data_IF_109404181567
#
_entry.id   IF_109404181567
#
_cell.length_a   1.000
_cell.length_b   1.000
_cell.length_c   1.000
_cell.angle_alpha   90.00
_cell.angle_beta   90.00
_cell.angle_gamma   90.00
#
_symmetry.space_group_name_H-M   'P 1'
#
loop_
_entity.id
_entity.type
_entity.pdbx_description
1 polymer ?
#
# COMPACT_ATOMS: atom_id res chain seq x y z
N UNK A 1 6.01 26.24 -11.20
CA UNK A 1 4.79 27.10 -12.63
C UNK A 1 3.40 26.34 -12.13
N UNK A 2 3.17 24.62 -12.38
CA UNK A 2 2.16 24.00 -12.17
C UNK A 2 1.73 24.13 -11.07
N UNK A 3 2.28 24.58 -9.82
CA UNK A 3 1.62 24.91 -8.29
C UNK A 3 0.98 26.41 -8.02
N UNK A 4 1.28 26.96 -9.05
CA UNK A 4 0.63 28.07 -8.66
C UNK A 4 -0.68 28.52 -8.59
N UNK A 5 -1.49 28.08 -9.24
CA UNK A 5 -2.78 27.43 -8.95
C UNK A 5 -3.63 27.32 -8.22
N UNK A 6 -2.88 26.33 -7.29
CA UNK A 6 -3.09 25.68 -5.31
C UNK A 6 -2.66 26.47 -5.05
N UNK A 7 -1.53 27.99 -5.31
CA UNK A 7 -1.21 28.76 -4.09
C UNK A 7 -2.24 29.86 -4.06
N UNK A 8 -2.83 30.29 -5.10
CA UNK A 8 -3.21 31.09 -5.03
C UNK A 8 -4.86 30.66 -4.52
N UNK A 9 -5.56 29.14 -5.10
CA UNK A 9 -6.77 29.02 -4.31
C UNK A 9 -6.72 29.18 -3.03
N UNK A 10 -5.21 28.02 -2.23
CA UNK A 10 -5.56 28.59 -0.74
C UNK A 10 -5.47 29.68 -0.08
N UNK A 11 -4.48 30.87 -1.25
CA UNK A 11 -4.77 32.44 -0.61
C UNK A 11 -5.94 32.72 -0.57
N UNK A 12 -6.95 32.81 -1.82
CA UNK A 12 -8.57 33.20 -1.64
C UNK A 12 -8.95 32.42 -0.65
N UNK A 13 -9.31 30.93 -0.47
CA UNK A 13 -9.90 30.32 0.84
C UNK A 13 -9.53 31.19 2.13
N UNK A 14 -8.48 30.78 2.56
CA UNK A 14 -7.99 31.84 3.72
C UNK A 14 -8.56 33.41 3.44
N UNK A 15 -9.00 33.93 2.44
CA UNK A 15 -9.54 35.09 2.66
C UNK A 15 -11.12 34.75 2.69
N UNK A 16 -11.68 34.07 1.97
CA UNK A 16 -13.04 33.79 2.30
C UNK A 16 -13.75 33.44 3.62
N UNK A 17 -13.11 32.24 4.30
CA UNK A 17 -13.14 31.38 4.96
C UNK A 17 -12.60 32.40 6.53
N UNK A 18 -11.77 33.08 5.97
CA UNK A 18 -11.19 34.14 7.40
C UNK A 18 -10.24 33.62 7.69
N UNK A 19 -9.24 34.73 8.83
CA UNK A 19 -7.81 33.95 8.97
C UNK A 19 -8.11 33.56 10.19
N UNK A 20 -9.01 33.09 11.26
CA UNK A 20 -9.19 32.34 12.48
C UNK A 20 -9.72 30.76 12.11
N UNK A 21 -10.10 30.78 11.03
CA UNK A 21 -10.90 29.44 10.32
C UNK A 21 -9.58 28.51 9.33
N UNK A 22 -8.19 29.72 9.28
CA UNK A 22 -7.65 29.36 8.59
C UNK A 22 -6.17 28.94 8.83
N UNK A 23 -5.50 27.97 9.11
CA UNK A 23 -3.73 27.94 9.51
C UNK A 23 -2.98 27.59 8.17
N UNK A 24 -2.02 28.06 7.92
CA UNK A 24 -0.92 28.18 7.57
C UNK A 24 0.57 27.27 7.55
N UNK A 25 0.78 26.08 7.23
CA UNK A 25 1.63 25.75 7.69
C UNK A 25 2.46 25.11 6.64
N UNK A 26 3.81 25.60 6.80
CA UNK A 26 4.87 26.17 5.77
C UNK A 26 6.09 25.01 5.89
N UNK A 27 5.94 24.02 5.29
CA UNK A 27 7.43 22.71 5.02
C UNK A 27 8.65 23.67 4.63
N UNK A 28 9.80 23.55 5.36
CA UNK A 28 11.20 23.95 4.50
C UNK A 28 12.03 23.10 4.99
N UNK A 29 12.89 23.43 3.62
CA UNK A 29 14.34 22.45 4.06
C UNK A 29 15.45 23.42 4.80
N UNK A 30 15.94 22.85 5.92
CA UNK A 30 16.98 23.75 6.05
C UNK A 30 18.34 22.81 7.05
N UNK A 31 18.70 22.69 5.09
CA UNK A 31 19.97 21.71 4.94
C UNK A 31 21.16 22.17 5.73
N UNK A 32 22.15 20.82 6.18
CA UNK A 32 23.44 21.04 6.75
C UNK A 32 24.63 20.78 5.48
N UNK A 33 25.19 21.91 5.99
CA UNK A 33 26.32 22.12 5.08
C UNK A 33 27.63 22.21 5.08
N UNK A 34 28.63 21.69 4.87
CA UNK A 34 30.22 22.08 5.38
C UNK A 34 30.82 20.72 6.15
N UNK A 35 32.03 20.50 6.37
CA UNK A 35 32.29 20.02 7.26
C UNK A 35 32.46 19.80 8.86
N UNK A 36 31.92 21.11 9.21
CA UNK A 36 31.29 21.12 10.98
C UNK A 36 29.67 21.34 10.80
N UNK A 37 29.21 20.46 9.94
CA UNK A 37 27.50 20.49 10.07
C UNK A 37 26.59 21.40 10.51
N UNK A 38 26.67 22.63 10.03
CA UNK A 38 26.10 23.92 10.06
C UNK A 38 24.97 23.94 9.64
N UNK A 39 23.84 24.08 10.15
CA UNK A 39 22.36 24.15 9.67
C UNK A 39 22.20 25.43 9.39
N UNK A 40 21.70 25.76 8.04
CA UNK A 40 21.36 26.79 6.94
C UNK A 40 20.43 27.06 6.80
N UNK A 41 20.10 28.35 7.42
CA UNK A 41 18.57 29.14 7.62
C UNK A 41 18.40 29.78 6.02
N UNK A 42 19.38 30.21 5.42
CA UNK A 42 19.09 30.75 4.08
C UNK A 42 18.08 30.23 2.90
N UNK A 43 17.90 29.15 2.76
CA UNK A 43 16.97 28.29 1.65
C UNK A 43 15.60 28.93 2.47
N UNK A 44 15.03 28.18 3.80
CA UNK A 44 14.16 28.79 4.61
C UNK A 44 13.61 30.33 4.41
N UNK A 45 14.68 30.99 4.48
CA UNK A 45 14.43 32.36 4.36
C UNK A 45 13.93 32.99 2.91
N UNK A 46 14.14 32.40 2.23
CA UNK A 46 13.65 32.57 0.94
C UNK A 46 12.69 32.01 0.12
N UNK A 47 12.11 30.39 0.63
CA UNK A 47 10.97 30.03 0.56
C UNK A 47 9.77 30.90 1.56
N UNK A 48 9.81 31.19 2.21
CA UNK A 48 9.74 31.92 3.48
C UNK A 48 9.21 33.76 2.64
N UNK A 49 9.77 34.17 2.42
CA UNK A 49 9.82 35.35 1.68
C UNK A 49 8.96 35.06 0.09
N UNK A 50 8.85 33.90 -0.72
CA UNK A 50 8.17 33.79 -1.44
C UNK A 50 6.70 33.49 -1.25
N UNK A 51 6.41 32.82 -0.26
CA UNK A 51 5.22 32.56 0.15
C UNK A 51 4.76 33.76 0.58
N UNK A 52 5.06 34.60 0.97
CA UNK A 52 4.96 35.89 1.91
C UNK A 52 4.24 37.22 0.40
N UNK A 53 5.44 36.72 -0.61
CA UNK A 53 5.16 37.90 -1.97
C UNK A 53 4.00 36.75 -2.61
N UNK A 54 3.40 35.68 -2.37
CA UNK A 54 2.32 35.74 -3.19
C UNK A 54 0.93 35.47 -2.46
N UNK A 55 1.03 36.62 -0.74
CA UNK A 55 0.43 36.97 -0.11
C UNK A 55 -0.01 36.04 0.78
N UNK A 56 0.29 34.80 0.87
CA UNK A 56 0.37 34.06 2.02
C UNK A 56 1.29 34.12 3.37
N UNK A 57 0.62 34.25 4.70
CA UNK A 57 1.18 33.90 5.51
C UNK A 57 1.55 33.06 6.25
N UNK A 58 2.74 32.36 6.60
CA UNK A 58 2.69 31.20 7.27
C UNK A 58 2.47 31.16 8.92
N UNK A 59 1.62 30.36 9.80
CA UNK A 59 1.21 30.45 11.32
C UNK A 59 2.40 29.83 11.89
N UNK A 60 3.12 28.53 10.87
CA UNK A 60 4.00 27.66 11.14
C UNK A 60 4.89 27.07 10.45
N UNK A 61 5.91 26.92 10.87
CA UNK A 61 7.11 26.55 10.08
C UNK A 61 7.58 25.46 10.72
N UNK A 62 7.76 23.98 9.76
CA UNK A 62 8.54 22.55 9.80
C UNK A 62 9.31 22.64 9.16
N UNK A 63 10.66 23.20 10.04
CA UNK A 63 11.72 22.63 9.28
C UNK A 63 12.50 21.31 9.20
N UNK A 64 12.51 20.76 8.31
CA UNK A 64 12.92 19.44 7.39
C UNK A 64 14.77 19.71 7.63
N UNK A 65 15.40 19.00 8.35
CA UNK A 65 16.70 18.65 8.75
C UNK A 65 17.16 17.11 8.62
N UNK A 66 18.74 17.15 8.85
CA UNK A 66 19.64 15.61 8.96
C UNK A 66 19.35 15.37 10.50
N UNK A 67 19.27 16.46 11.73
CA UNK A 67 18.86 16.64 12.81
C UNK A 67 18.14 17.81 13.12
N UNK A 68 17.42 17.48 14.65
CA UNK A 68 16.70 18.56 14.63
C UNK A 68 17.86 19.79 14.91
N UNK A 69 16.72 20.73 14.84
CA UNK A 69 17.03 22.10 14.74
C UNK A 69 18.00 22.61 15.92
N UNK A 70 18.94 23.45 16.10
CA UNK A 70 19.60 23.80 16.92
C UNK A 70 18.76 25.33 17.32
N UNK A 71 18.34 25.87 19.00
CA UNK A 71 17.99 27.11 19.23
C UNK A 71 17.88 28.44 18.35
N UNK A 72 19.34 28.23 18.41
CA UNK A 72 19.27 29.71 17.82
C UNK A 72 18.90 29.66 16.41
N UNK A 73 19.05 28.58 15.60
CA UNK A 73 18.75 28.31 14.02
C UNK A 73 17.52 28.43 14.09
N UNK A 74 15.81 27.86 14.67
CA UNK A 74 14.82 28.29 15.27
C UNK A 74 14.43 29.44 15.42
N UNK A 75 15.11 30.24 15.86
CA UNK A 75 14.88 31.69 16.59
C UNK A 75 15.21 32.82 15.58
N UNK A 76 16.31 32.22 15.09
CA UNK A 76 16.43 33.30 13.48
C UNK A 76 15.23 32.82 12.84
N UNK A 77 15.27 31.74 12.30
CA UNK A 77 13.64 31.33 11.33
C UNK A 77 12.34 31.70 11.58
N UNK A 78 12.40 31.61 13.56
CA UNK A 78 11.03 32.89 13.61
C UNK A 78 10.97 34.42 13.44
N UNK A 79 11.98 34.95 14.04
CA UNK A 79 12.58 36.34 13.59
C UNK A 79 12.24 37.07 12.38
N UNK A 80 13.04 35.80 11.21
CA UNK A 80 12.63 36.27 9.60
C UNK A 80 11.57 36.40 9.39
N UNK A 81 10.67 34.85 9.64
CA UNK A 81 9.16 34.79 8.96
C UNK A 81 7.93 35.43 10.06
N UNK A 82 8.65 36.26 10.99
CA UNK A 82 7.55 36.80 11.62
C UNK A 82 6.55 36.11 12.75
N UNK A 83 6.74 35.01 13.14
CA UNK A 83 5.67 34.24 13.85
C UNK A 83 6.67 33.51 15.54
N UNK A 84 5.87 33.60 16.12
CA UNK A 84 6.31 32.99 17.65
C UNK A 84 7.29 31.80 17.58
N UNK A 85 8.30 32.28 18.32
CA UNK A 85 9.52 30.51 18.60
C UNK A 85 9.02 29.37 18.50
N UNK A 86 7.67 29.53 18.99
CA UNK A 86 7.50 28.18 19.67
C UNK A 86 6.46 27.45 18.01
N UNK A 87 6.36 28.36 17.24
CA UNK A 87 5.76 27.90 15.77
C UNK A 87 6.78 27.56 15.06
N UNK A 88 7.76 27.81 15.43
CA UNK A 88 8.83 27.14 14.72
C UNK A 88 8.96 25.40 15.13
N UNK A 89 8.91 24.25 14.14
CA UNK A 89 8.75 23.19 14.69
C UNK A 89 9.77 22.31 13.80
N UNK A 90 10.75 21.97 15.09
CA UNK A 90 11.45 20.82 14.22
C UNK A 90 11.37 19.55 13.67
N UNK A 91 11.34 19.17 12.60
CA UNK A 91 11.52 17.81 11.72
C UNK A 91 12.40 16.71 11.78
N UNK A 92 13.22 16.64 12.33
CA UNK A 92 14.58 15.71 11.87
C UNK A 92 14.34 14.73 11.05
N UNK A 93 14.92 13.86 10.71
CA UNK A 93 14.88 12.61 10.06
C UNK A 93 14.98 11.73 11.36
N UNK A 94 13.44 11.09 10.59
CA UNK A 94 13.10 10.00 12.01
C UNK A 94 13.44 8.82 11.48
N UNK A 95 13.42 7.45 12.46
CA UNK A 95 13.60 6.44 11.59
C UNK A 95 12.53 5.46 10.77
N UNK A 96 11.22 6.22 11.06
CA UNK A 96 10.03 5.71 10.04
C UNK A 96 8.90 6.95 10.08
N UNK A 97 8.76 7.50 9.07
CA UNK A 97 7.27 8.57 9.32
C UNK A 97 6.44 8.73 10.17
N UNK A 98 6.29 7.36 10.70
CA UNK A 98 5.34 6.91 12.04
C UNK A 98 5.95 7.31 13.12
N UNK A 99 7.13 8.23 13.34
CA UNK A 99 7.56 8.56 14.36
C UNK A 99 7.13 10.34 14.37
N UNK A 100 6.97 10.84 13.35
CA UNK A 100 6.59 11.85 12.90
C UNK A 100 5.08 12.58 13.91
N UNK A 101 4.71 11.87 13.82
CA UNK A 101 3.39 12.23 14.83
C UNK A 101 3.97 12.71 16.58
N UNK A 102 4.68 11.41 16.91
CA UNK A 102 5.31 11.59 18.67
C UNK A 102 6.14 12.97 18.31
N UNK A 103 7.05 13.02 17.69
CA UNK A 103 8.03 14.37 17.35
C UNK A 103 7.09 15.98 17.67
N UNK A 104 6.04 15.65 16.54
CA UNK A 104 5.39 17.26 16.83
C UNK A 104 4.41 17.10 18.43
N UNK A 105 3.83 16.18 19.10
CA UNK A 105 3.31 16.16 19.79
C UNK A 105 4.28 16.93 21.28
N UNK A 106 5.55 16.31 21.33
CA UNK A 106 6.79 16.64 21.85
C UNK A 106 6.94 18.14 22.05
N UNK A 107 6.50 18.58 20.52
CA UNK A 107 6.56 19.65 20.16
C UNK A 107 5.45 20.97 20.31
N UNK A 108 4.15 20.26 20.86
CA UNK A 108 3.02 20.91 21.56
C UNK A 108 2.30 21.09 20.18
N UNK A 109 2.77 20.76 18.99
CA UNK A 109 1.54 21.44 17.46
C UNK A 109 0.51 20.92 17.83
N UNK A 110 -0.23 19.84 18.15
CA UNK A 110 -2.04 20.00 18.69
C UNK A 110 -1.78 21.17 19.93
N UNK A 111 -1.85 21.78 20.05
CA UNK A 111 -1.81 22.91 21.57
C UNK A 111 -1.73 24.27 20.55
N UNK A 112 -0.61 24.57 19.32
CA UNK A 112 -0.34 24.99 18.66
C UNK A 112 -1.77 25.91 17.62
N UNK A 113 -2.45 24.16 17.26
CA UNK A 113 -3.38 24.20 15.99
C UNK A 113 -4.64 24.98 16.84
N UNK A 114 -5.03 23.90 18.22
CA UNK A 114 -5.86 24.39 18.92
C UNK A 114 -6.17 25.76 19.45
N UNK A 115 -4.97 26.47 19.46
CA UNK A 115 -4.88 27.87 19.83
C UNK A 115 -5.20 28.57 19.27
N UNK A 116 -4.75 28.25 17.96
CA UNK A 116 -4.80 29.15 16.62
C UNK A 116 -6.20 28.92 15.70
N UNK A 117 -6.59 28.10 16.10
CA UNK A 117 -8.29 28.09 15.16
C UNK A 117 -9.18 27.76 16.07
N UNK A 118 -8.91 28.18 17.69
CA UNK A 118 -10.21 27.90 18.58
C UNK A 118 -11.00 27.00 18.83
N UNK A 119 -10.02 25.84 18.49
CA UNK A 119 -10.38 24.45 18.89
C UNK A 119 -10.51 24.05 20.36
N UNK A 120 -11.55 23.02 20.65
CA UNK A 120 -11.30 22.46 22.07
C UNK A 120 -11.00 20.99 21.97
N UNK A 121 -10.01 20.07 21.54
CA UNK A 121 -9.40 18.94 21.16
C UNK A 121 -9.59 18.19 22.64
N UNK A 122 -9.66 16.68 22.69
CA UNK A 122 -8.79 15.62 23.42
C UNK A 122 -8.04 15.31 23.78
N UNK A 123 -6.72 15.21 24.46
CA UNK A 123 -5.61 14.97 24.92
C UNK A 123 -5.41 13.66 23.96
N UNK A 124 -4.80 13.23 23.06
CA UNK A 124 -4.46 12.29 22.33
C UNK A 124 -4.43 11.28 23.13
N UNK A 125 -5.15 9.95 22.84
CA UNK A 125 -4.22 8.44 23.73
C UNK A 125 -3.55 7.96 22.37
N UNK A 126 -1.99 8.15 22.55
CA UNK A 126 -1.01 7.42 21.42
C UNK A 126 0.02 6.47 22.33
N UNK A 127 -1.01 5.58 22.94
CA UNK A 127 -0.41 4.58 23.60
C UNK A 127 -0.19 3.70 22.33
N UNK A 128 -1.25 3.18 21.67
CA UNK A 128 -1.13 2.25 20.45
C UNK A 128 -0.28 2.65 19.57
N UNK A 129 -0.10 3.94 19.45
CA UNK A 129 0.95 4.57 18.25
C UNK A 129 2.00 4.40 18.59
N UNK A 130 2.40 4.30 20.21
CA UNK A 130 3.92 4.35 20.68
C UNK A 130 4.38 3.14 19.81
N UNK A 131 3.51 1.79 20.37
CA UNK A 131 3.93 0.81 20.67
C UNK A 131 3.38 -0.33 19.44
N UNK A 132 2.67 0.74 18.33
CA UNK A 132 3.40 0.47 16.60
C UNK A 132 4.45 0.52 16.07
N UNK A 133 4.81 2.06 16.48
CA UNK A 133 6.35 2.73 16.44
C UNK A 133 7.48 2.04 16.44
N UNK A 134 7.30 1.04 17.79
CA UNK A 134 8.36 0.27 18.61
C UNK A 134 8.33 -0.64 17.87
N UNK A 135 7.32 -1.63 17.59
CA UNK A 135 7.20 -2.69 16.91
C UNK A 135 7.75 -2.58 15.58
N UNK A 136 7.64 -1.35 14.78
CA UNK A 136 8.16 -1.37 13.90
C UNK A 136 9.57 -1.17 13.55
N UNK A 137 10.34 -0.66 14.63
CA UNK A 137 11.50 -0.40 14.96
C UNK A 137 12.12 -1.33 15.58
N UNK A 138 11.62 -2.08 16.34
CA UNK A 138 12.52 -2.88 17.10
C UNK A 138 12.27 -4.33 17.30
N UNK A 139 11.13 -4.63 15.91
CA UNK A 139 10.86 -5.88 15.71
C UNK A 139 11.95 -7.22 16.25
N UNK A 140 11.11 -8.29 16.33
CA UNK A 140 11.53 -9.40 16.71
C UNK A 140 12.28 -10.30 14.90
N UNK A 141 11.58 -11.64 14.78
CA UNK A 141 11.86 -12.30 14.30
C UNK A 141 11.82 -11.64 12.65
N UNK A 142 12.97 -12.29 11.45
CA UNK A 142 12.59 -11.65 10.55
C UNK A 142 12.10 -12.59 9.85
N UNK A 143 11.00 -12.30 8.30
CA UNK A 143 10.40 -13.33 6.89
C UNK A 143 10.92 -12.31 6.53
N UNK A 144 11.04 -12.76 4.72
CA UNK A 144 11.16 -12.34 3.58
C UNK A 144 9.96 -12.94 2.46
N UNK A 145 9.48 -11.80 2.10
CA UNK A 145 8.33 -11.95 1.54
C UNK A 145 8.90 -11.65 0.12
N UNK A 146 8.32 -12.33 -1.31
CA UNK A 146 8.46 -11.99 -2.60
C UNK A 146 7.16 -11.12 -2.99
N UNK A 147 7.72 -9.83 -3.32
CA UNK A 147 6.76 -9.04 -4.55
C UNK A 147 6.82 -9.29 -6.16
N UNK A 148 6.40 -9.67 -6.54
CA UNK A 148 6.36 -10.66 -8.39
C UNK A 148 5.84 -9.17 -8.93
N UNK A 149 6.63 -8.15 -9.63
CA UNK A 149 5.97 -6.92 -9.99
C UNK A 149 6.68 -7.36 -11.38
N UNK A 150 6.25 -5.65 -12.10
CA UNK A 150 6.36 -5.16 -13.28
C UNK A 150 7.22 -3.96 -13.57
N UNK A 151 7.28 -3.87 -12.22
CA UNK A 151 7.86 -1.98 -12.23
C UNK A 151 8.17 -1.85 -10.89
N UNK A 152 9.06 -3.47 -10.19
CA UNK A 152 9.71 -3.27 -9.23
C UNK A 152 11.36 -2.20 -8.85
N UNK A 153 11.46 -1.47 -9.78
CA UNK A 153 12.46 -0.47 -9.72
C UNK A 153 12.32 0.73 -9.07
N UNK A 154 10.74 0.86 -9.77
CA UNK A 154 10.28 2.03 -9.38
C UNK A 154 9.24 2.04 -7.76
N UNK A 155 9.83 2.29 -6.77
CA UNK A 155 9.48 1.98 -5.44
C UNK A 155 7.96 2.01 -4.74
N UNK A 156 7.51 3.37 -5.46
CA UNK A 156 6.03 3.90 -5.39
C UNK A 156 5.09 3.34 -5.89
N UNK A 157 5.46 2.51 -6.87
CA UNK A 157 4.24 1.08 -7.22
C UNK A 157 3.62 0.52 -6.71
N UNK A 158 4.84 -0.33 -5.64
CA UNK A 158 3.27 -1.40 -4.84
C UNK A 158 3.50 -0.91 -3.21
N UNK A 159 3.75 0.83 -3.34
CA UNK A 159 4.20 0.88 -1.95
C UNK A 159 2.72 0.51 -0.64
N UNK A 160 1.38 0.04 -1.27
CA UNK A 160 0.25 0.06 -0.62
C UNK A 160 0.67 -1.42 -0.57
N UNK A 161 1.33 -2.66 -0.41
CA UNK A 161 1.83 -3.11 -0.28
C UNK A 161 3.01 -3.94 1.16
N UNK A 162 3.62 -2.35 0.57
CA UNK A 162 4.96 -2.35 1.23
C UNK A 162 4.47 -1.97 3.30
N UNK A 163 3.56 -0.90 2.81
CA UNK A 163 2.75 -0.29 3.90
C UNK A 163 2.15 -1.52 4.38
N UNK A 164 1.67 -2.31 3.77
CA UNK A 164 0.93 -3.46 4.61
C UNK A 164 1.41 -4.25 5.01
N UNK A 165 2.59 -4.77 4.48
CA UNK A 165 3.39 -6.13 5.06
C UNK A 165 4.14 -5.33 6.37
N UNK A 166 4.65 -4.09 6.38
CA UNK A 166 4.94 -3.45 7.36
C UNK A 166 3.69 -3.57 8.99
N UNK A 167 2.75 -2.96 8.42
CA UNK A 167 1.62 -3.59 9.75
C UNK A 167 1.23 -5.02 10.19
N UNK A 168 1.16 -5.28 8.72
CA UNK A 168 1.40 -6.95 9.73
C UNK A 168 2.49 -7.48 10.17
N UNK A 169 3.29 -7.12 9.75
CA UNK A 169 4.92 -7.52 10.72
C UNK A 169 4.74 -6.66 12.24
N UNK A 170 3.92 -5.26 12.32
CA UNK A 170 4.06 -4.60 13.18
C UNK A 170 3.34 -5.59 14.30
N UNK A 171 2.04 -5.93 13.98
CA UNK A 171 0.91 -7.00 14.28
C UNK A 171 1.60 -7.92 15.08
N UNK A 172 2.13 -8.96 14.45
CA UNK A 172 2.94 -9.98 14.58
C UNK A 172 3.78 -9.91 15.86
N UNK A 173 4.70 -8.86 15.58
CA UNK A 173 5.78 -8.88 16.26
C UNK A 173 6.77 -9.05 15.40
N UNK A 174 7.09 -8.88 14.63
CA UNK A 174 8.24 -9.05 13.53
C UNK A 174 8.39 -8.10 12.50
N UNK A 175 9.62 -8.64 11.64
CA UNK A 175 9.91 -7.52 10.43
C UNK A 175 9.88 -8.24 9.37
N UNK A 176 9.86 -7.44 8.30
CA UNK A 176 9.21 -8.18 7.04
C UNK A 176 10.23 -7.22 6.03
N UNK A 177 10.61 -8.51 5.96
CA UNK A 177 12.03 -7.84 4.14
C UNK A 177 10.73 -8.59 2.95
N UNK A 178 11.44 -7.02 1.94
CA UNK A 178 10.36 -7.12 0.96
C UNK A 178 11.73 -7.98 -0.09
N UNK A 179 11.92 -8.69 -0.95
CA UNK A 179 12.46 -9.43 -2.37
C UNK A 179 11.46 -8.94 -3.48
N UNK A 180 12.32 -7.78 -3.80
CA UNK A 180 11.23 -7.09 -5.11
C UNK A 180 12.26 -8.48 -6.59
N UNK A 181 11.05 -8.31 -6.91
CA UNK A 181 11.76 -9.60 -8.24
C UNK A 181 10.70 -9.55 -9.66
N UNK A 182 11.48 -8.40 -10.52
CA UNK A 182 10.85 -8.65 -11.85
C UNK A 182 10.01 -9.47 -12.48
N UNK A 183 8.82 -9.63 -12.83
CA UNK A 183 8.09 -10.52 -13.06
C UNK A 183 8.74 -10.87 -14.91
N UNK A 184 9.33 -9.75 -15.65
CA UNK A 184 9.86 -10.18 -16.95
C UNK A 184 11.19 -11.11 -17.09
N UNK A 185 11.86 -10.53 -15.80
CA UNK A 185 12.99 -11.39 -15.39
C UNK A 185 12.67 -13.17 -15.41
N UNK A 186 11.95 -13.22 -14.87
CA UNK A 186 11.34 -14.97 -14.38
C UNK A 186 11.06 -15.47 -15.35
N UNK A 187 10.48 -14.59 -16.78
CA UNK A 187 9.53 -14.74 -17.49
C UNK A 187 10.88 -14.89 -19.40
N UNK A 188 12.01 -14.41 -18.66
CA UNK A 188 12.54 -14.13 -19.78
C UNK A 188 13.93 -15.61 -19.53
N UNK A 189 14.71 -15.51 -18.01
CA UNK A 189 15.23 -16.69 -17.63
C UNK A 189 14.73 -18.00 -17.62
N UNK A 190 13.09 -17.96 -17.87
CA UNK A 190 12.88 -19.51 -17.48
C UNK A 190 13.24 -19.98 -16.32
N UNK A 191 13.65 -19.35 -15.56
CA UNK A 191 13.82 -19.78 -13.96
C UNK A 191 13.28 -19.32 -13.01
N UNK A 192 12.87 -19.89 -11.19
CA UNK A 192 12.06 -19.83 -10.17
C UNK A 192 13.83 -19.46 -9.34
N UNK A 193 14.39 -19.55 -9.58
CA UNK A 193 15.60 -19.83 -9.05
C UNK A 193 15.47 -18.40 -7.77
N UNK A 194 15.18 -17.31 -8.50
CA UNK A 194 15.27 -15.90 -7.55
C UNK A 194 14.46 -16.02 -6.53
N UNK A 195 13.42 -17.26 -6.60
CA UNK A 195 12.24 -17.32 -5.55
C UNK A 195 13.04 -17.94 -4.41
N UNK A 196 14.00 -18.80 -4.43
CA UNK A 196 14.19 -19.76 -3.73
C UNK A 196 14.52 -19.38 -1.97
N UNK A 197 14.29 -19.67 -0.73
CA UNK A 197 14.77 -19.47 0.27
C UNK A 197 13.75 -18.08 1.02
N UNK A 198 12.48 -17.33 0.05
CA UNK A 198 11.86 -16.62 0.65
C UNK A 198 10.95 -17.67 1.44
N UNK A 199 9.95 -16.89 2.67
CA UNK A 199 9.17 -17.44 3.20
C UNK A 199 7.12 -17.57 2.65
N UNK A 200 7.47 -16.61 2.06
CA UNK A 200 6.16 -16.35 0.77
C UNK A 200 6.35 -15.33 -0.14
N UNK A 201 5.10 -15.08 -0.80
CA UNK A 201 5.11 -14.56 -2.18
C UNK A 201 4.05 -13.79 -2.31
N UNK A 202 3.71 -12.54 -3.22
CA UNK A 202 3.25 -11.60 -3.38
C UNK A 202 3.40 -11.81 -4.72
N UNK A 203 1.85 -12.09 -5.42
CA UNK A 203 1.84 -11.61 -6.92
C UNK A 203 0.57 -10.23 -6.91
N UNK A 204 0.93 -9.32 -7.09
CA UNK A 204 0.20 -8.10 -7.12
C UNK A 204 -0.34 -7.89 -8.26
N UNK A 205 -1.64 -6.68 -8.29
CA UNK A 205 -2.57 -6.56 -9.66
C UNK A 205 -1.39 -6.03 -10.93
N UNK A 206 -1.90 -5.71 -11.64
CA UNK A 206 -1.68 -5.40 -12.91
C UNK A 206 -2.40 -5.57 -14.36
N UNK A 207 -1.89 -5.09 -15.64
CA UNK A 207 -2.58 -5.56 -16.42
C UNK A 207 -1.16 -5.54 -17.87
N UNK A 208 -2.20 -6.53 -19.25
CA UNK A 208 -1.49 -6.41 -20.15
C UNK A 208 -0.15 -7.71 -19.97
N UNK A 209 0.21 -8.39 -21.19
CA UNK A 209 1.22 -9.27 -21.25
C UNK A 209 2.30 -9.59 -20.35
N UNK A 210 2.87 -8.49 -20.82
CA UNK A 210 4.38 -7.96 -20.19
C UNK A 210 4.47 -9.03 -18.53
N UNK A 211 5.69 -9.83 -18.37
CA UNK A 211 5.57 -10.49 -17.16
C UNK A 211 4.81 -11.47 -16.56
N UNK A 212 3.48 -11.13 -17.17
CA UNK A 212 2.43 -12.40 -17.33
C UNK A 212 2.79 -14.03 -16.83
N UNK A 213 3.75 -14.49 -17.50
CA UNK A 213 4.41 -15.84 -17.67
C UNK A 213 5.11 -15.86 -16.35
N UNK A 214 5.94 -14.69 -15.98
CA UNK A 214 6.69 -14.72 -14.94
C UNK A 214 6.16 -14.81 -13.78
N UNK A 215 4.88 -14.53 -13.65
CA UNK A 215 3.82 -14.35 -12.28
C UNK A 215 3.63 -15.68 -12.46
N UNK A 216 2.87 -15.94 -13.23
CA UNK A 216 1.96 -17.93 -13.42
C UNK A 216 3.41 -18.53 -13.25
N UNK A 217 4.24 -18.34 -13.75
CA UNK A 217 5.65 -19.17 -12.81
C UNK A 217 5.88 -19.56 -11.22
N UNK A 218 5.88 -17.82 -11.04
CA UNK A 218 5.83 -17.60 -9.42
C UNK A 218 4.58 -18.23 -8.81
N UNK A 219 3.41 -18.56 -9.08
CA UNK A 219 2.42 -18.81 -8.57
C UNK A 219 2.55 -19.93 -8.59
N UNK A 220 3.14 -20.97 -9.96
CA UNK A 220 3.28 -22.54 -9.82
C UNK A 220 4.37 -22.96 -8.49
N UNK A 221 5.49 -22.50 -8.48
CA UNK A 221 6.31 -22.61 -7.59
C UNK A 221 6.19 -22.46 -6.25
N UNK A 222 5.47 -20.85 -5.97
CA UNK A 222 4.81 -21.06 -4.43
C UNK A 222 3.84 -22.42 -4.06
N UNK A 223 2.80 -22.79 -5.46
CA UNK A 223 1.63 -24.00 -4.93
C UNK A 223 2.60 -25.51 -4.65
N UNK A 224 3.40 -25.32 -5.63
CA UNK A 224 4.49 -26.82 -5.67
C UNK A 224 5.05 -26.91 -4.67
N UNK A 225 5.73 -25.63 -4.15
CA UNK A 225 6.78 -26.27 -2.56
C UNK A 225 6.40 -25.47 -1.47
N UNK A 226 5.07 -25.22 -1.17
CA UNK A 226 4.00 -25.37 -0.29
C UNK A 226 4.59 -24.09 0.61
N UNK A 227 4.64 -22.95 -0.39
CA UNK A 227 5.20 -21.47 0.15
C UNK A 227 3.80 -20.40 0.20
N UNK A 228 3.77 -19.95 1.50
CA UNK A 228 2.10 -18.95 1.31
C UNK A 228 2.43 -18.23 0.49
N UNK A 229 1.24 -17.91 -0.38
CA UNK A 229 1.00 -17.64 -1.60
C UNK A 229 -0.34 -16.27 -1.23
N UNK A 230 -0.22 -14.91 -1.44
CA UNK A 230 -1.00 -14.35 -2.06
C UNK A 230 -1.27 -13.51 -3.25
N UNK A 231 -2.16 -13.84 -4.06
CA UNK A 231 -2.30 -13.45 -5.03
C UNK A 231 -2.99 -12.05 -5.40
N UNK A 232 -3.23 -10.99 -5.73
CA UNK A 232 -4.03 -9.47 -5.58
C UNK A 232 -4.92 -9.54 -7.32
N UNK A 233 -5.78 -9.09 -7.37
CA UNK A 233 -6.46 -8.59 -8.47
C UNK A 233 -5.79 -9.02 -9.50
N UNK A 234 -4.89 -9.22 -10.78
CA UNK A 234 -3.88 -9.85 -11.65
C UNK A 234 -3.70 -11.01 -11.37
N UNK A 235 -3.19 -11.19 -9.89
CA UNK A 235 -2.72 -12.41 -9.52
C UNK A 235 -3.64 -13.32 -9.10
N UNK A 236 -4.51 -12.94 -9.24
CA UNK A 236 -5.79 -14.01 -8.88
C UNK A 236 -6.18 -14.44 -9.87
N UNK A 237 -5.86 -13.81 -10.91
CA UNK A 237 -6.65 -14.49 -12.21
C UNK A 237 -5.59 -15.44 -12.92
N UNK A 238 -4.21 -14.87 -12.74
CA UNK A 238 -3.22 -15.80 -13.13
C UNK A 238 -2.77 -16.86 -12.52
N UNK A 239 -3.18 -17.15 -10.80
CA UNK A 239 -3.42 -18.39 -9.77
C UNK A 239 -4.16 -19.28 -10.53
N UNK A 240 -5.39 -18.59 -11.06
CA UNK A 240 -6.09 -19.39 -11.93
C UNK A 240 -5.62 -20.37 -12.95
N UNK A 241 -5.03 -19.38 -14.01
CA UNK A 241 -4.58 -19.95 -15.20
C UNK A 241 -3.47 -20.67 -14.73
N UNK A 242 -2.77 -20.55 -14.00
CA UNK A 242 -1.76 -21.37 -13.71
C UNK A 242 -2.34 -22.54 -13.33
N UNK A 243 -3.31 -22.74 -12.48
CA UNK A 243 -4.23 -24.12 -11.65
C UNK A 243 -4.47 -25.06 -12.95
N UNK A 244 -5.44 -23.95 -13.94
CA UNK A 244 -6.16 -24.96 -15.07
C UNK A 244 -4.69 -25.33 -16.23
N UNK A 245 -3.68 -24.91 -16.22
CA UNK A 245 -2.32 -25.45 -16.85
C UNK A 245 -2.14 -26.45 -16.67
N UNK A 246 -1.67 -26.37 -15.49
CA UNK A 246 -0.90 -27.51 -14.28
C UNK A 246 -1.19 -28.46 -13.97
N UNK A 247 -3.13 -28.17 -13.03
CA UNK A 247 -3.58 -29.29 -12.73
C UNK A 247 -4.74 -30.06 -13.58
N UNK A 248 -5.36 -29.09 -14.28
CA UNK A 248 -6.40 -29.07 -14.96
C UNK A 248 -5.97 -29.95 -16.39
N UNK A 249 -4.96 -29.58 -16.71
CA UNK A 249 -4.20 -30.08 -18.22
C UNK A 249 -4.12 -28.94 -19.15
N UNK A 250 -5.64 -28.18 -18.76
CA UNK A 250 -5.76 -27.03 -19.97
C UNK A 250 -4.12 -26.50 -20.42
N UNK A 251 -3.69 -26.64 -21.38
CA UNK A 251 -2.10 -26.23 -21.45
C UNK A 251 -2.11 -24.82 -22.49
N UNK A 252 -3.47 -24.76 -22.84
CA UNK A 252 -3.56 -23.60 -23.56
C UNK A 252 -4.52 -22.33 -22.85
N UNK A 253 -4.68 -22.66 -21.45
CA UNK A 253 -5.71 -21.96 -20.41
C UNK A 253 -5.24 -20.67 -20.56
N UNK A 254 -5.79 -19.18 -20.55
CA UNK A 254 -5.34 -18.10 -20.24
C UNK A 254 -6.39 -16.81 -20.23
N UNK A 255 -6.03 -16.09 -19.95
CA UNK A 255 -6.77 -14.72 -20.14
C UNK A 255 -7.42 -14.11 -21.45
N UNK A 256 -8.30 -14.10 -21.83
CA UNK A 256 -9.12 -12.93 -23.12
C UNK A 256 -8.40 -11.72 -23.20
N UNK A 257 -7.73 -10.99 -22.05
CA UNK A 257 -7.01 -10.17 -22.46
C UNK A 257 -5.73 -10.62 -23.06
N UNK A 258 -4.91 -11.68 -22.72
CA UNK A 258 -3.91 -12.14 -22.57
C UNK A 258 -3.74 -12.28 -24.35
N UNK A 259 -4.70 -13.23 -24.45
CA UNK A 259 -4.80 -13.95 -25.76
C UNK A 259 -6.50 -13.99 -25.90
N UNK A 260 -6.66 -12.99 -27.03
CA UNK A 260 -8.35 -13.20 -27.45
C UNK A 260 -8.59 -14.37 -28.18
N UNK A 261 -7.58 -14.64 -28.98
CA UNK A 261 -8.53 -16.09 -29.73
C UNK A 261 -7.66 -17.72 -29.04
N UNK A 262 -7.54 -17.32 -28.01
CA UNK A 262 -7.37 -18.71 -26.96
C UNK A 262 -8.64 -19.70 -26.99
N UNK A 263 -8.62 -20.36 -27.07
CA UNK A 263 -9.42 -21.82 -27.17
C UNK A 263 -10.01 -21.84 -25.39
N UNK A 264 -9.22 -21.75 -24.44
CA UNK A 264 -9.45 -21.82 -22.89
C UNK A 264 -9.46 -20.58 -22.29
N UNK A 265 -10.26 -19.69 -22.67
CA UNK A 265 -10.14 -18.62 -21.86
C UNK A 265 -11.14 -18.53 -20.72
N UNK A 266 -10.36 -19.05 -19.52
CA UNK A 266 -10.51 -19.19 -18.19
C UNK A 266 -10.91 -18.03 -17.37
N UNK A 267 -10.07 -17.12 -17.83
CA UNK A 267 -10.70 -15.69 -17.42
C UNK A 267 -11.23 -14.87 -18.63
N UNK A 268 -12.32 -14.43 -18.76
CA UNK A 268 -12.90 -13.10 -19.39
C UNK A 268 -13.28 -12.09 -18.85
N UNK A 269 -14.08 -11.18 -20.36
CA UNK A 269 -13.62 -10.12 -20.07
C UNK A 269 -15.66 -10.08 -19.33
N UNK A 270 -15.90 -9.05 -18.09
CA UNK A 270 -16.90 -8.64 -17.32
C UNK A 270 -18.05 -8.35 -18.99
N UNK A 271 -19.72 -8.88 -18.97
CA UNK A 271 -20.31 -8.86 -19.60
C UNK A 271 -20.67 -7.60 -20.00
N UNK A 272 -20.86 -6.84 -18.78
CA UNK A 272 -20.86 -5.69 -18.94
C UNK A 272 -19.74 -4.65 -19.46
N UNK A 273 -18.71 -5.35 -19.91
CA UNK A 273 -17.56 -4.59 -20.40
C UNK A 273 -17.40 -4.93 -21.95
N UNK A 274 -18.49 -5.79 -22.36
CA UNK A 274 -18.65 -6.52 -23.85
C UNK A 274 -18.94 -5.15 -24.70
N UNK A 275 -18.03 -4.39 -25.73
CA UNK A 275 -18.13 -3.61 -26.47
C UNK A 275 -18.41 -2.00 -26.08
N UNK A 276 -18.01 -1.71 -25.42
CA UNK A 276 -17.12 -1.05 -24.36
C UNK A 276 -16.00 -0.35 -25.79
N UNK A 277 -15.76 0.83 -25.86
CA UNK A 277 -15.25 1.44 -26.43
C UNK A 277 -13.85 2.50 -26.28
N UNK A 278 -14.59 3.37 -25.36
CA UNK A 278 -13.85 4.33 -23.75
C UNK A 278 -13.45 2.96 -22.26
N UNK A 279 -11.61 2.84 -22.75
CA UNK A 279 -11.52 1.92 -21.80
C UNK A 279 -11.26 2.75 -20.53
N UNK A 280 -11.33 3.76 -20.28
CA UNK A 280 -11.01 4.54 -19.27
C UNK A 280 -11.53 4.67 -18.03
N UNK A 281 -13.45 4.51 -17.72
CA UNK A 281 -13.59 4.60 -17.14
C UNK A 281 -15.02 3.46 -16.71
N UNK A 282 -15.16 2.38 -17.63
CA UNK A 282 -15.92 1.24 -17.80
C UNK A 282 -15.46 0.40 -16.61
N UNK A 283 -14.41 -0.22 -15.82
CA UNK A 283 -14.27 -0.84 -15.29
C UNK A 283 -15.10 -1.42 -13.88
N UNK A 284 -15.66 -2.00 -12.94
CA UNK A 284 -15.37 -2.47 -11.84
C UNK A 284 -14.69 -1.67 -11.03
N UNK A 285 -15.26 -0.76 -10.78
CA UNK A 285 -14.28 0.38 -9.61
C UNK A 285 -15.16 0.32 -8.40
N UNK A 286 -14.12 0.86 -7.34
CA UNK A 286 -15.00 1.42 -5.80
C UNK A 286 -14.94 0.27 -4.88
N UNK A 287 -15.66 -0.10 -3.89
CA UNK A 287 -15.78 -0.40 -2.73
C UNK A 287 -17.81 -1.26 -3.18
N UNK A 288 -17.02 -2.88 -3.10
CA UNK A 288 -17.97 -3.14 -3.48
C UNK A 288 -18.17 -4.54 -2.33
N UNK A 289 -19.54 -5.35 -2.27
CA UNK A 289 -19.69 -6.59 -1.18
C UNK A 289 -18.81 -7.48 -1.85
N UNK A 290 -18.25 -8.67 -0.70
CA UNK A 290 -17.91 -9.83 -0.86
C UNK A 290 -19.07 -10.85 0.16
N UNK A 291 -19.51 -11.51 -0.24
CA UNK A 291 -19.71 -12.70 0.63
C UNK A 291 -18.58 -13.64 0.64
N UNK A 292 -18.35 -13.94 1.99
CA UNK A 292 -17.41 -15.05 2.30
C UNK A 292 -18.33 -16.29 2.84
N UNK A 293 -17.51 -17.61 2.43
CA UNK A 293 -18.17 -18.96 3.06
C UNK A 293 -16.74 -19.39 3.57
N UNK A 294 -17.09 -20.44 4.44
CA UNK A 294 -16.27 -20.87 5.32
C UNK A 294 -15.07 -21.11 4.34
N UNK A 295 -13.41 -20.75 5.05
CA UNK A 295 -12.43 -20.28 4.73
C UNK A 295 -11.27 -20.00 5.47
N UNK A 296 -10.00 -19.88 4.99
CA UNK A 296 -8.83 -19.06 5.69
C UNK A 296 -9.28 -17.56 5.51
N UNK A 297 -9.76 -17.13 4.50
CA UNK A 297 -10.04 -15.40 4.26
C UNK A 297 -11.43 -15.37 5.38
N UNK A 298 -12.54 -16.29 5.79
CA UNK A 298 -13.56 -15.72 6.73
C UNK A 298 -13.29 -15.28 7.73
N UNK A 299 -11.90 -16.67 7.70
CA UNK A 299 -11.37 -16.71 9.46
C UNK A 299 -10.75 -15.68 10.03
N UNK A 300 -10.10 -15.24 8.82
CA UNK A 300 -9.06 -13.43 9.28
C UNK A 300 -9.99 -12.67 8.54
N UNK A 301 -11.17 -12.46 8.64
CA UNK A 301 -11.95 -11.22 8.50
C UNK A 301 -12.70 -11.14 9.42
N UNK A 302 -12.76 -12.62 10.03
CA UNK A 302 -13.81 -12.77 11.38
C UNK A 302 -15.23 -12.19 10.64
N UNK A 303 -15.81 -11.96 9.45
CA UNK A 303 -17.14 -11.75 9.66
C UNK A 303 -17.50 -12.61 8.00
N UNK A 304 -18.80 -12.47 7.33
CA UNK A 304 -18.99 -13.42 6.55
C UNK A 304 -19.76 -12.89 5.23
N UNK A 305 -20.14 -11.40 5.08
CA UNK A 305 -19.55 -10.20 4.61
C UNK A 305 -18.84 -8.95 4.69
N UNK A 306 -17.82 -8.33 3.33
CA UNK A 306 -16.88 -7.57 4.03
C UNK A 306 -17.32 -6.41 2.63
N UNK A 307 -16.48 -5.25 2.72
CA UNK A 307 -16.67 -4.33 1.57
C UNK A 307 -15.30 -3.82 1.08
N UNK A 308 -14.74 -4.65 -0.23
CA UNK A 308 -13.75 -4.27 -0.62
C UNK A 308 -13.42 -3.56 -1.84
N UNK A 309 -12.12 -2.74 -2.33
CA UNK A 309 -12.21 -1.89 -2.92
C UNK A 309 -11.64 -2.68 -4.35
N UNK A 310 -12.19 -2.53 -5.88
CA UNK A 310 -12.10 -3.41 -6.69
C UNK A 310 -11.72 -2.49 -7.93
N UNK A 311 -10.71 -2.83 -8.73
CA UNK A 311 -10.11 -2.27 -10.02
C UNK A 311 -9.80 -3.31 -10.96
N UNK A 312 -10.68 -3.85 -11.84
CA UNK A 312 -10.80 -4.79 -12.70
C UNK A 312 -12.24 -4.53 -13.93
N UNK A 313 -11.68 -5.42 -14.79
CA UNK A 313 -12.36 -5.59 -16.23
C UNK A 313 -12.74 -7.05 -16.09
N UNK A 314 -11.49 -7.66 -16.29
CA UNK A 314 -11.77 -9.27 -16.44
C UNK A 314 -12.17 -9.80 -14.73
N UNK A 315 -12.79 -11.41 -15.36
CA UNK A 315 -13.42 -12.18 -14.01
C UNK A 315 -12.64 -13.84 -14.72
N UNK A 316 -13.61 -15.01 -13.33
CA UNK A 316 -13.17 -15.75 -13.75
C UNK A 316 -14.29 -16.21 -14.83
N UNK A 317 -14.28 -16.98 -15.66
CA UNK A 317 -15.23 -17.78 -16.93
C UNK A 317 -16.07 -18.79 -15.84
N UNK A 318 -17.42 -18.72 -15.67
CA UNK A 318 -17.93 -19.29 -15.02
C UNK A 318 -18.56 -20.32 -15.52
N UNK A 319 -17.86 -21.13 -16.60
CA UNK A 319 -18.21 -22.54 -17.63
C UNK A 319 -16.42 -23.42 -16.49
N UNK A 320 -15.65 -22.77 -16.28
CA UNK A 320 -14.56 -23.54 -15.77
C UNK A 320 -14.86 -23.75 -14.21
N UNK A 321 -15.53 -23.25 -13.56
CA UNK A 321 -15.40 -22.89 -12.17
C UNK A 321 -16.02 -24.30 -10.89
N UNK A 322 -16.82 -25.27 -11.81
CA UNK A 322 -17.33 -26.47 -11.21
C UNK A 322 -16.03 -27.33 -11.55
N UNK A 323 -14.70 -27.42 -12.74
CA UNK A 323 -13.78 -28.27 -12.99
C UNK A 323 -12.61 -27.63 -12.36
N UNK A 324 -12.80 -26.65 -11.90
CA UNK A 324 -11.42 -25.51 -10.80
C UNK A 324 -11.86 -26.36 -9.50
N UNK A 325 -12.91 -25.85 -9.26
CA UNK A 325 -13.56 -26.66 -7.55
C UNK A 325 -13.22 -27.95 -6.99
N UNK A 326 -13.74 -28.66 -8.39
CA UNK A 326 -13.82 -30.24 -8.29
C UNK A 326 -12.43 -30.70 -8.24
N UNK A 327 -11.45 -29.84 -8.25
CA UNK A 327 -9.91 -30.38 -8.30
C UNK A 327 -9.14 -29.84 -7.25
N UNK A 328 -9.52 -29.00 -6.33
CA UNK A 328 -9.38 -28.49 -4.87
C UNK A 328 -9.30 -27.43 -4.48
N UNK A 329 -9.19 -26.26 -5.92
CA UNK A 329 -9.34 -24.63 -5.70
C UNK A 329 -10.27 -24.17 -5.24
N UNK A 330 -11.00 -23.56 -4.17
CA UNK A 330 -12.14 -23.32 -3.99
C UNK A 330 -12.43 -21.67 -4.03
N UNK A 331 -13.73 -21.38 -4.34
CA UNK A 331 -13.97 -20.30 -4.62
C UNK A 331 -14.74 -19.69 -3.32
N UNK A 332 -13.93 -19.24 -2.04
CA UNK A 332 -14.56 -19.09 -0.67
C UNK A 332 -15.17 -17.49 -1.03
N UNK A 333 -15.30 -16.26 -1.81
CA UNK A 333 -15.66 -15.55 -1.99
C UNK A 333 -16.28 -14.98 -3.31
N UNK A 334 -17.39 -14.66 -2.92
CA UNK A 334 -18.22 -14.46 -4.19
C UNK A 334 -18.76 -13.04 -3.88
N UNK A 335 -19.17 -11.93 -5.05
CA UNK A 335 -20.06 -11.30 -5.02
C UNK A 335 -21.65 -11.32 -4.45
N UNK A 336 -22.15 -9.73 -4.39
CA UNK A 336 -23.51 -9.78 -3.60
C UNK A 336 -24.46 -11.11 -4.24
N UNK A 337 -24.49 -11.02 -5.73
CA UNK A 337 -25.24 -11.87 -6.77
C UNK A 337 -25.08 -13.41 -6.85
N UNK A 338 -23.81 -13.63 -6.09
CA UNK A 338 -23.13 -14.76 -6.15
C UNK A 338 -22.28 -15.80 -7.44
N UNK A 339 -22.47 -14.56 -8.29
CA UNK A 339 -22.01 -15.37 -9.41
C UNK A 339 -20.35 -14.43 -9.78
N UNK A 340 -19.92 -14.15 -9.27
CA UNK A 340 -18.60 -13.39 -9.49
C UNK A 340 -17.50 -13.44 -8.40
N UNK A 341 -16.72 -14.82 -9.01
CA UNK A 341 -15.94 -15.08 -7.76
C UNK A 341 -14.47 -13.97 -7.47
N UNK A 342 -14.62 -14.09 -6.51
CA UNK A 342 -13.68 -12.62 -5.66
C UNK A 342 -12.87 -12.85 -4.34
N UNK A 343 -12.52 -14.44 -4.09
CA UNK A 343 -11.31 -14.84 -3.10
C UNK A 343 -11.59 -16.66 -3.89
N UNK A 344 -10.00 -16.78 -3.79
CA UNK A 344 -9.76 -18.42 -3.88
C UNK A 344 -9.06 -18.68 -2.69
N UNK A 345 -9.16 -20.19 -2.52
CA UNK A 345 -8.41 -20.63 -1.82
C UNK A 345 -7.59 -22.19 -2.15
N UNK A 346 -6.63 -22.72 -1.96
CA UNK A 346 -6.26 -23.92 -2.25
C UNK A 346 -6.37 -24.92 -0.89
N UNK A 347 -6.90 -26.35 -0.91
CA UNK A 347 -7.11 -27.06 -0.18
C UNK A 347 -5.85 -27.90 0.32
N UNK A 348 -5.50 -27.80 0.99
CA UNK A 348 -4.18 -28.64 1.82
C UNK A 348 -3.24 -27.92 1.70
N UNK A 349 -2.97 -26.67 1.14
CA UNK A 349 -1.96 -25.98 1.36
C UNK A 349 -1.84 -24.77 2.68
N UNK A 350 -0.87 -24.54 2.84
CA UNK A 350 -0.61 -23.76 4.23
C UNK A 350 -1.53 -22.41 4.49
N UNK A 351 -1.10 -21.78 3.14
CA UNK A 351 -1.71 -20.60 2.59
C UNK A 351 -1.57 -20.19 1.17
N UNK A 352 -2.31 -20.34 0.55
CA UNK A 352 -2.49 -19.87 -0.74
C UNK A 352 -3.73 -19.43 -0.83
N UNK A 353 -4.01 -18.35 -0.61
CA UNK A 353 -5.07 -17.26 -0.62
C UNK A 353 -5.20 -16.17 -2.68
N UNK A 354 -6.03 -15.77 -2.72
CA UNK A 354 -5.91 -14.87 -3.87
C UNK A 354 -7.27 -14.34 -3.97
N UNK A 355 -7.41 -12.69 -4.04
CA UNK A 355 -8.80 -12.20 -3.93
C UNK A 355 -8.38 -11.23 -5.63
N UNK A 356 -10.26 -10.72 -6.05
CA UNK A 356 -10.15 -10.24 -7.38
C UNK A 356 -9.91 -9.01 -6.77
N UNK A 357 -10.40 -8.33 -5.41
CA UNK A 357 -10.23 -7.08 -5.04
C UNK A 357 -8.72 -6.88 -4.18
N UNK A 358 -8.65 -5.22 -3.90
CA UNK A 358 -7.76 -5.10 -3.35
C UNK A 358 -7.80 -4.55 -2.09
N UNK A 359 -7.27 -5.54 -1.17
CA UNK A 359 -7.35 -5.39 0.22
C UNK A 359 -6.42 -4.92 1.13
N UNK A 360 -4.99 -4.52 0.30
CA UNK A 360 -4.34 -3.07 0.64
C UNK A 360 -4.35 -2.16 0.58
N UNK A 361 -5.18 -1.30 -0.03
CA UNK A 361 -6.23 -0.16 -0.02
C UNK A 361 -7.03 -0.10 1.47
N UNK A 362 -7.57 -0.90 2.07
CA UNK A 362 -8.26 -0.72 3.16
C UNK A 362 -7.54 -0.70 4.62
N UNK A 363 -6.20 -1.27 4.50
CA UNK A 363 -4.87 -1.60 5.46
C UNK A 363 -4.86 -0.46 6.13
N UNK A 364 -4.48 -0.33 7.46
CA UNK A 364 -4.26 0.61 8.68
C UNK A 364 -3.04 0.00 9.20
N UNK A 365 -2.51 1.04 10.05
CA UNK A 365 -0.84 1.14 11.12
C UNK A 365 -1.89 0.06 12.39
N UNK A 366 -2.94 0.09 12.46
CA UNK A 366 -3.52 -0.39 13.61
C UNK A 366 -4.61 -1.48 12.97
N UNK A 367 -4.74 -1.53 11.79
CA UNK A 367 -5.77 -2.64 11.23
C UNK A 367 -5.06 -2.75 9.88
N UNK A 368 -4.39 -3.65 9.86
CA UNK A 368 -3.57 -4.21 8.76
C UNK A 368 -5.10 -5.61 7.88
N UNK A 369 -4.77 -5.32 6.65
CA UNK A 369 -5.45 -5.83 5.57
C UNK A 369 -5.57 -7.59 6.17
N UNK A 370 -6.43 -7.88 6.25
CA UNK A 370 -6.61 -9.51 6.72
C UNK A 370 -5.57 -10.59 6.03
N UNK A 371 -5.77 -10.47 5.07
CA UNK A 371 -5.11 -11.32 3.69
C UNK A 371 -3.69 -11.10 4.04
N UNK A 372 -3.00 -9.97 3.84
CA UNK A 372 -1.38 -9.82 4.51
C UNK A 372 -1.53 -10.00 5.22
N UNK A 373 -1.91 -10.16 6.32
CA UNK A 373 -1.67 -10.76 8.10
C UNK A 373 -1.38 -12.32 7.84
N UNK A 374 -2.50 -12.74 7.15
CA UNK A 374 -2.66 -13.87 6.81
C UNK A 374 -1.38 -14.78 6.19
N UNK A 375 -0.85 -14.30 5.21
CA UNK A 375 0.39 -14.52 4.15
C UNK A 375 1.26 -14.40 5.51
N UNK A 376 1.73 -13.45 6.58
CA UNK A 376 2.91 -12.73 7.05
C UNK A 376 3.16 -14.45 8.45
N UNK A 377 2.19 -14.05 8.57
CA UNK A 377 1.73 -15.46 9.86
C UNK A 377 1.96 -16.17 9.37
N UNK A 378 1.30 -17.25 8.24
CA UNK A 378 2.26 -18.35 7.58
C UNK A 378 3.73 -18.51 6.85
N UNK A 379 4.08 -17.56 6.69
CA UNK A 379 5.68 -17.38 6.25
C UNK A 379 6.04 -17.30 7.51
N UNK A 380 5.78 -16.62 8.88
CA UNK A 380 6.86 -17.13 9.84
C UNK A 380 6.46 -18.53 10.26
N UNK A 381 5.25 -19.36 9.84
CA UNK A 381 5.41 -20.76 10.43
C UNK A 381 5.46 -21.44 9.47
N UNK A 382 5.90 -21.03 8.71
CA UNK A 382 6.85 -22.08 7.62
C UNK A 382 8.61 -21.51 7.61
N UNK A 383 8.69 -20.57 8.19
CA UNK A 383 10.37 -20.37 8.42
C UNK A 383 10.96 -20.98 9.55
N UNK A 384 9.68 -21.49 10.42
CA UNK A 384 10.33 -22.33 12.16
C UNK A 384 9.95 -24.09 11.66
N UNK A 385 9.44 -24.56 10.10
CA UNK A 385 9.44 -25.87 10.38
C UNK A 385 10.65 -26.14 9.00
#
# INVERSE_FOLDING_TARGET
>A
IESMPFMEAARLLGREEGRDNVMFIHTTLVPIVGSVGEQKTKPTQHSVKELQGLGIRPDVIVGRSDKKLDEDIASKIAFFADIPREAVISAPDARTIYEVPLIFLEQKVPELIEKRLGLKAKKPNVKKWRNFVDRITNGGDEVEIAIIGKYTSLKDSYISHEETLLYAGAVLGCKVKIRWIEAPDLEDSGSTDALEGVDGVIVPGGFGSRGSEGKIMAAKWARTNQVPYLGVCFGFQLATVEFCRNVLGLKDANSSELAPEGKNSVIDILPEQEGVKDMGATMRLGDHKVKLSKGKARDLYGKAEVYERHRHRYEINPDYIDKIEKAGMKYTGRDNGGRRMEVLELEGHPYYVASQFHPEFKSRPDKPSPLHLGLVKAALANKKG
#
